data_IF_821287641932
#
_entry.id   IF_821287641932
#
_cell.length_a   1.000
_cell.length_b   1.000
_cell.length_c   1.000
_cell.angle_alpha   90.00
_cell.angle_beta   90.00
_cell.angle_gamma   90.00
#
_symmetry.space_group_name_H-M   'P 1'
#
loop_
_entity.id
_entity.type
_entity.pdbx_description
1 polymer ?
#
# COMPACT_ATOMS: atom_id res chain seq x y z
N UNK A 1 -18.16 -3.02 6.97
CA UNK A 1 -17.68 -1.76 6.87
C UNK A 1 -16.84 -1.67 7.88
N UNK A 2 -15.12 -1.31 7.69
CA UNK A 2 -14.70 -1.26 9.18
C UNK A 2 -14.56 0.08 9.45
N UNK A 3 -15.32 0.30 10.85
CA UNK A 3 -15.11 1.63 11.65
C UNK A 3 -13.67 2.03 11.98
N UNK A 4 -12.90 2.99 11.14
CA UNK A 4 -12.02 3.39 11.14
C UNK A 4 -12.51 4.44 12.17
N UNK A 5 -11.35 4.84 13.76
CA UNK A 5 -11.71 5.76 14.76
C UNK A 5 -10.52 7.08 14.41
N UNK A 6 -10.55 7.98 15.11
CA UNK A 6 -9.33 8.93 15.13
C UNK A 6 -8.32 8.40 15.41
N UNK A 7 -8.24 8.00 16.27
CA UNK A 7 -6.53 6.99 16.58
C UNK A 7 -6.05 6.07 15.45
N UNK A 8 -6.76 5.09 15.06
CA UNK A 8 -6.48 4.66 13.92
C UNK A 8 -6.23 5.32 12.55
N UNK A 9 -6.82 6.26 12.09
CA UNK A 9 -6.31 7.84 11.60
C UNK A 9 -4.74 8.18 11.76
N UNK A 10 -4.65 8.90 13.13
CA UNK A 10 -3.52 9.20 13.41
C UNK A 10 -1.91 8.04 13.26
N UNK A 11 -2.37 6.67 13.86
CA UNK A 11 -1.33 5.58 13.34
C UNK A 11 -1.56 5.33 11.73
N UNK A 12 -2.03 5.66 11.17
CA UNK A 12 -1.95 5.70 9.78
C UNK A 12 -1.16 6.13 8.87
N UNK A 13 -1.37 7.64 9.16
CA UNK A 13 -0.47 8.58 8.92
C UNK A 13 0.92 9.14 9.41
N UNK A 14 1.31 7.74 10.26
CA UNK A 14 2.60 8.19 10.66
C UNK A 14 2.93 6.88 10.21
N UNK A 15 2.07 6.02 9.68
CA UNK A 15 3.02 4.68 8.77
C UNK A 15 3.43 4.85 7.48
N UNK A 16 2.26 5.65 6.93
CA UNK A 16 2.57 6.21 5.58
C UNK A 16 3.52 7.03 5.33
N UNK A 17 3.95 7.84 6.26
CA UNK A 17 5.23 8.33 6.26
C UNK A 17 6.40 7.51 6.76
N UNK A 18 6.28 6.96 7.64
CA UNK A 18 7.31 5.56 7.62
C UNK A 18 7.07 4.85 8.51
N UNK A 19 7.02 3.53 7.34
CA UNK A 19 6.44 2.05 7.55
C UNK A 19 7.01 1.60 8.92
N UNK A 20 8.49 1.57 9.13
CA UNK A 20 9.45 0.86 9.84
C UNK A 20 9.64 1.84 11.01
N UNK A 21 9.08 3.15 11.02
CA UNK A 21 8.67 3.40 12.55
C UNK A 21 8.62 2.63 13.58
N UNK A 22 9.31 2.47 14.71
CA UNK A 22 8.80 1.36 15.77
C UNK A 22 7.76 1.74 16.91
N UNK A 23 6.97 0.77 17.03
CA UNK A 23 5.84 0.86 17.27
C UNK A 23 5.84 1.68 18.81
N UNK A 24 6.90 1.45 19.57
CA UNK A 24 6.97 2.34 20.68
C UNK A 24 7.04 4.42 20.60
N UNK A 25 7.62 4.43 19.28
CA UNK A 25 7.78 5.91 18.96
C UNK A 25 6.15 6.21 18.35
N UNK A 26 5.74 5.27 17.47
CA UNK A 26 3.98 5.60 17.12
C UNK A 26 3.49 5.77 18.12
N UNK A 27 3.25 5.17 18.96
CA UNK A 27 2.36 5.52 20.09
C UNK A 27 3.00 6.44 21.23
N UNK A 28 4.07 7.37 21.42
CA UNK A 28 4.21 8.71 21.75
C UNK A 28 3.71 9.48 21.11
N UNK A 29 3.64 9.48 19.83
CA UNK A 29 3.42 10.24 18.58
C UNK A 29 1.84 10.63 18.56
N UNK A 30 1.38 9.70 18.35
CA UNK A 30 -0.30 9.28 18.75
C UNK A 30 -0.88 9.47 20.06
N UNK A 31 -0.32 9.73 21.16
CA UNK A 31 -0.47 10.17 22.57
C UNK A 31 -1.42 8.61 22.83
N UNK A 32 -1.12 7.36 22.59
CA UNK A 32 -1.24 6.00 23.36
C UNK A 32 -0.54 5.39 23.94
N UNK A 33 -0.67 4.02 24.37
CA UNK A 33 0.12 3.11 24.89
C UNK A 33 0.42 1.84 23.59
N UNK A 34 1.51 1.53 23.76
CA UNK A 34 2.39 0.62 22.87
C UNK A 34 1.60 -0.72 22.54
N UNK A 35 0.83 -1.11 23.46
CA UNK A 35 0.12 -2.93 23.34
C UNK A 35 -0.97 -1.70 22.52
N UNK A 36 -1.97 -0.63 22.54
CA UNK A 36 -3.22 -0.31 21.81
C UNK A 36 -2.55 0.14 20.44
N UNK A 37 -1.48 0.22 20.33
CA UNK A 37 -0.83 0.60 18.70
C UNK A 37 -0.92 -0.63 18.18
N UNK A 38 -0.34 -1.58 18.84
CA UNK A 38 0.04 -2.83 18.34
C UNK A 38 -1.25 -3.76 18.00
N UNK A 39 -2.25 -3.56 18.65
CA UNK A 39 -3.43 -4.40 18.21
C UNK A 39 -4.02 -3.61 16.88
N UNK A 40 -4.01 -2.15 17.34
CA UNK A 40 -4.46 -1.10 15.90
C UNK A 40 -4.26 -1.97 14.56
N UNK A 41 -2.95 -1.51 14.78
CA UNK A 41 -1.84 -1.85 13.38
C UNK A 41 -2.65 -3.53 12.74
N UNK A 42 -2.24 -4.23 13.73
CA UNK A 42 -3.18 -5.51 13.90
C UNK A 42 -4.23 -5.68 12.59
N UNK A 43 -4.91 -4.82 13.59
CA UNK A 43 -6.58 -4.91 13.07
C UNK A 43 -6.68 -4.62 11.51
N UNK A 44 -5.85 -3.13 11.76
CA UNK A 44 -5.74 -2.39 10.50
C UNK A 44 -5.34 -3.50 9.11
N UNK A 45 -4.32 -4.40 9.49
CA UNK A 45 -4.00 -5.41 8.78
C UNK A 45 -5.17 -6.52 8.17
N UNK A 46 -5.73 -6.89 9.52
CA UNK A 46 -6.22 -8.40 8.76
C UNK A 46 -7.93 -7.26 8.16
N UNK A 47 -7.90 -6.75 8.51
CA UNK A 47 -9.05 -5.60 7.72
C UNK A 47 -8.92 -5.47 6.01
N UNK A 48 -7.75 -5.52 6.07
CA UNK A 48 -7.14 -4.86 4.59
C UNK A 48 -7.17 -3.66 4.17
N UNK A 49 -7.44 -2.87 5.46
CA UNK A 49 -7.43 -1.32 5.66
C UNK A 49 -5.42 -0.64 5.21
N UNK A 50 -4.49 -1.31 5.81
CA UNK A 50 -3.46 -1.98 5.78
C UNK A 50 -3.27 -3.30 4.20
N UNK A 51 -3.44 -2.94 3.42
CA UNK A 51 -2.77 -3.75 2.19
C UNK A 51 -1.58 -4.47 2.07
N UNK A 52 -0.11 -3.78 2.58
CA UNK A 52 0.58 -4.21 2.48
C UNK A 52 1.86 -2.71 2.93
N UNK A 53 2.70 -3.17 3.95
CA UNK A 53 4.16 -2.48 3.75
C UNK A 53 5.02 -2.77 2.60
N UNK A 54 5.32 -1.84 2.01
CA UNK A 54 6.31 -1.78 0.74
C UNK A 54 7.38 -0.84 0.70
N UNK A 55 7.61 -0.96 -0.05
CA UNK A 55 9.17 0.36 -0.82
C UNK A 55 8.44 0.87 -1.80
N UNK A 56 9.00 2.60 -1.94
CA UNK A 56 8.65 3.03 -3.14
C UNK A 56 9.91 3.03 -3.45
N UNK A 57 10.10 2.77 -5.24
CA UNK A 57 11.11 2.79 -5.93
C UNK A 57 11.78 4.33 -6.74
N UNK A 58 12.51 4.36 -6.58
CA UNK A 58 12.85 5.30 -7.59
C UNK A 58 13.38 5.01 -8.87
N UNK A 59 12.05 4.80 -9.89
CA UNK A 59 12.09 3.89 -11.32
C UNK A 59 14.24 4.50 -12.37
N UNK A 60 13.74 5.96 -11.95
CA UNK A 60 14.94 6.34 -12.87
C UNK A 60 16.27 5.99 -12.27
N UNK A 61 16.39 6.02 -11.19
CA UNK A 61 17.89 5.75 -10.34
C UNK A 61 17.95 4.12 -11.16
N UNK A 62 16.99 3.36 -10.71
CA UNK A 62 16.95 1.56 -11.89
C UNK A 62 17.04 1.82 -13.23
N UNK A 63 17.57 3.25 -14.13
CA UNK A 63 17.55 3.04 -15.52
C UNK A 63 16.36 3.02 -16.05
N UNK A 64 15.11 2.74 -15.32
CA UNK A 64 13.89 2.60 -16.21
C UNK A 64 13.33 4.52 -16.43
N UNK A 65 13.63 4.76 -16.76
CA UNK A 65 13.78 6.35 -17.27
C UNK A 65 11.94 6.42 -17.84
N UNK A 66 11.61 6.09 -18.26
CA UNK A 66 9.95 6.05 -18.99
C UNK A 66 9.15 5.26 -18.13
N UNK A 67 7.86 6.21 -17.55
CA UNK A 67 6.84 5.75 -16.68
C UNK A 67 5.54 6.04 -18.10
N UNK A 68 4.52 5.43 -18.23
CA UNK A 68 3.74 5.46 -19.51
C UNK A 68 2.79 5.39 -18.92
N UNK A 69 1.00 5.77 -18.82
CA UNK A 69 -0.04 4.76 -18.52
C UNK A 69 -0.23 4.47 -20.26
N UNK A 70 -0.79 3.28 -20.30
CA UNK A 70 -1.38 2.87 -21.72
C UNK A 70 -2.31 2.67 -21.82
N UNK A 71 -3.18 3.56 -22.07
CA UNK A 71 -4.87 2.55 -22.58
C UNK A 71 -5.15 1.98 -23.61
N UNK A 72 -5.46 0.81 -23.52
CA UNK A 72 -6.03 -0.31 -23.89
C UNK A 72 -7.42 -0.47 -24.33
N UNK A 73 -7.87 -0.27 -26.05
CA UNK A 73 -9.07 -0.85 -26.28
C UNK A 73 -9.23 -1.87 -26.74
N UNK A 74 -9.82 -3.19 -25.91
CA UNK A 74 -10.27 -4.27 -26.21
C UNK A 74 -10.93 -4.91 -26.44
N UNK A 75 -11.58 -5.90 -27.23
CA UNK A 75 -12.68 -6.77 -26.95
C UNK A 75 -12.94 -7.23 -25.86
N UNK A 76 -14.42 -7.31 -25.62
CA UNK A 76 -14.56 -7.89 -24.15
C UNK A 76 -14.16 -9.83 -23.91
N UNK A 77 -14.07 -10.84 -24.94
CA UNK A 77 -13.87 -11.76 -24.99
C UNK A 77 -12.29 -11.87 -24.90
N UNK A 78 -11.54 -11.26 -25.08
CA UNK A 78 -10.08 -11.30 -25.12
C UNK A 78 -9.47 -10.48 -23.28
N UNK A 79 -10.40 -10.20 -22.77
CA UNK A 79 -9.88 -9.24 -21.77
C UNK A 79 -9.24 -9.86 -20.98
N UNK A 80 -9.33 -11.01 -20.62
CA UNK A 80 -8.89 -11.93 -19.49
C UNK A 80 -7.52 -12.62 -19.97
N UNK A 81 -7.33 -12.91 -21.11
CA UNK A 81 -6.34 -13.40 -21.86
C UNK A 81 -4.96 -12.14 -21.68
N UNK A 82 -4.99 -11.01 -21.84
CA UNK A 82 -4.61 -9.90 -22.51
C UNK A 82 -4.49 -9.45 -20.94
N UNK A 83 -4.97 -10.00 -19.79
CA UNK A 83 -4.70 -9.41 -18.57
C UNK A 83 -3.74 -10.62 -17.85
N UNK A 84 -3.70 -11.05 -18.32
CA UNK A 84 -3.20 -12.52 -17.92
C UNK A 84 -1.68 -12.79 -18.34
N UNK A 85 -1.65 -12.07 -19.41
CA UNK A 85 -0.48 -11.94 -20.33
C UNK A 85 0.39 -10.68 -19.64
N UNK A 86 -0.86 -9.54 -19.68
CA UNK A 86 0.26 -8.26 -18.79
C UNK A 86 0.60 -8.35 -17.45
N UNK A 87 -0.03 -9.25 -16.88
CA UNK A 87 0.37 -9.24 -15.32
C UNK A 87 1.42 -9.78 -15.04
N UNK A 88 1.93 -10.66 -15.97
CA UNK A 88 3.74 -11.33 -15.46
C UNK A 88 4.58 -10.41 -16.39
N UNK A 89 4.43 -9.74 -17.04
CA UNK A 89 5.46 -8.28 -18.06
C UNK A 89 6.43 -7.55 -16.71
N UNK A 90 7.71 -7.75 -16.69
CA UNK A 90 8.23 -7.00 -15.40
C UNK A 90 8.20 -5.78 -15.73
N UNK A 91 7.50 -4.80 -16.63
CA UNK A 91 7.54 -3.83 -17.10
C UNK A 91 5.87 -2.96 -17.07
N UNK A 92 4.83 -4.13 -16.63
CA UNK A 92 3.96 -3.87 -16.01
C UNK A 92 3.27 -3.61 -14.52
N UNK A 93 3.26 -2.54 -13.73
CA UNK A 93 3.33 -2.07 -12.50
C UNK A 93 2.31 -1.83 -11.69
N UNK A 94 0.49 -1.97 -12.76
CA UNK A 94 -0.66 -2.15 -11.93
C UNK A 94 -1.18 -1.88 -13.67
N UNK A 95 -2.25 -2.38 -13.37
CA UNK A 95 -3.72 -3.20 -14.37
C UNK A 95 -4.98 -2.36 -14.06
#
# INVERSE_FOLDING_TARGET
>A
MAFIDTLDMKILKVLQTDARKPIVHVAREVGANEATVRRRVKKLKREGIIERFTVVLDYHKLGRNVKAFIGLKVQPPKLKEIVDELSGHPDVQVL
#
